data_IF_979787207109
#
_entry.id   IF_979787207109
#
_cell.length_a   1.000
_cell.length_b   1.000
_cell.length_c   1.000
_cell.angle_alpha   90.00
_cell.angle_beta   90.00
_cell.angle_gamma   90.00
#
_symmetry.space_group_name_H-M   'P 1'
#
loop_
_entity.id
_entity.type
_entity.pdbx_description
1 polymer ?
#
# COMPACT_ATOMS: atom_id res chain seq x y z
N UNK A 1 -16.00 -26.42 -24.19
CA UNK A 1 -14.86 -25.40 -22.74
C UNK A 1 -16.04 -25.28 -21.61
N UNK A 2 -15.73 -25.50 -20.81
CA UNK A 2 -16.35 -25.09 -19.35
C UNK A 2 -16.24 -23.19 -19.44
N UNK A 3 -17.78 -22.78 -19.13
CA UNK A 3 -17.75 -21.39 -19.12
C UNK A 3 -16.62 -20.92 -18.11
N UNK A 4 -15.80 -20.11 -17.89
CA UNK A 4 -14.63 -19.70 -16.87
C UNK A 4 -15.41 -18.87 -15.74
N UNK A 5 -16.26 -19.84 -14.93
CA UNK A 5 -17.05 -19.21 -13.88
C UNK A 5 -16.36 -18.44 -13.07
N UNK A 6 -16.97 -16.81 -13.08
CA UNK A 6 -15.95 -15.63 -12.39
C UNK A 6 -15.88 -15.74 -10.84
N UNK A 7 -16.63 -16.60 -10.23
CA UNK A 7 -16.84 -16.93 -8.60
C UNK A 7 -16.91 -17.91 -8.18
N UNK A 8 -15.50 -18.72 -8.94
CA UNK A 8 -15.32 -20.51 -9.11
C UNK A 8 -14.43 -20.03 -7.50
N UNK A 9 -13.39 -18.70 -7.39
CA UNK A 9 -12.92 -18.66 -6.38
C UNK A 9 -12.97 -18.07 -5.18
N UNK A 10 -14.25 -17.69 -4.81
CA UNK A 10 -15.24 -17.17 -3.75
C UNK A 10 -16.22 -18.41 -3.47
N UNK A 11 -16.08 -19.62 -3.87
CA UNK A 11 -16.68 -20.87 -3.58
C UNK A 11 -15.67 -21.86 -2.46
N UNK A 12 -14.54 -21.13 -2.19
CA UNK A 12 -13.49 -21.48 -0.85
C UNK A 12 -13.59 -20.83 0.41
N UNK A 13 -14.36 -21.38 1.53
CA UNK A 13 -14.87 -20.68 2.84
C UNK A 13 -12.94 -19.60 2.98
N UNK A 14 -12.33 -20.78 3.08
CA UNK A 14 -11.09 -20.11 3.82
C UNK A 14 -10.39 -18.50 2.28
N UNK A 15 -10.92 -19.21 1.15
CA UNK A 15 -10.10 -18.04 0.29
C UNK A 15 -11.40 -16.49 0.76
N UNK A 16 -12.64 -16.68 1.14
CA UNK A 16 -13.25 -15.34 0.92
C UNK A 16 -12.53 -14.49 2.99
N UNK A 17 -12.59 -15.77 3.94
CA UNK A 17 -11.56 -15.20 5.06
C UNK A 17 -10.26 -14.26 4.93
N UNK A 18 -9.87 -15.02 3.43
CA UNK A 18 -8.27 -14.15 3.41
C UNK A 18 -8.66 -12.76 2.17
N UNK A 19 -9.98 -13.13 1.50
CA UNK A 19 -9.60 -11.83 1.24
C UNK A 19 -10.53 -10.75 2.20
N UNK A 20 -11.42 -11.21 2.94
CA UNK A 20 -11.57 -9.83 4.31
C UNK A 20 -10.31 -9.32 5.12
N UNK A 21 -9.61 -10.46 5.69
CA UNK A 21 -8.38 -10.44 6.13
C UNK A 21 -7.47 -9.01 5.37
N UNK A 22 -7.44 -9.51 3.90
CA UNK A 22 -6.90 -8.61 3.08
C UNK A 22 -7.38 -7.14 2.55
N UNK A 23 -8.67 -7.38 2.48
CA UNK A 23 -9.15 -5.64 2.50
C UNK A 23 -9.12 -4.95 3.86
N UNK A 24 -9.16 -5.82 5.35
CA UNK A 24 -8.88 -5.22 6.83
C UNK A 24 -7.66 -4.43 6.87
N UNK A 25 -6.38 -5.29 6.13
CA UNK A 25 -5.00 -5.02 6.43
C UNK A 25 -4.62 -3.66 5.24
N UNK A 26 -4.98 -3.82 3.76
CA UNK A 26 -4.68 -2.89 2.94
C UNK A 26 -6.29 -1.73 3.64
N UNK A 27 -6.71 -1.25 3.69
CA UNK A 27 -7.64 -0.60 4.29
C UNK A 27 -7.16 -0.04 5.35
N UNK A 28 -6.55 -0.46 6.34
CA UNK A 28 -6.51 -0.04 7.65
C UNK A 28 -4.41 0.45 7.48
N UNK A 29 -3.92 0.45 6.57
CA UNK A 29 -2.55 0.73 5.79
C UNK A 29 -2.74 1.62 5.39
N UNK A 30 -3.44 1.46 4.73
CA UNK A 30 -3.80 2.99 3.89
C UNK A 30 -4.14 4.34 4.30
N UNK A 31 -5.28 3.40 5.64
CA UNK A 31 -5.95 4.71 6.75
C UNK A 31 -4.68 5.50 7.01
N UNK A 32 -4.45 4.35 7.79
CA UNK A 32 -2.81 4.69 8.87
C UNK A 32 -2.12 5.83 7.99
N UNK A 33 -1.93 5.39 6.91
CA UNK A 33 -0.79 6.06 6.17
C UNK A 33 -1.37 7.80 6.46
N UNK A 34 -2.81 8.31 5.65
CA UNK A 34 -2.99 9.45 5.42
C UNK A 34 -3.38 10.07 6.52
N UNK A 35 -3.78 9.31 7.86
CA UNK A 35 -3.71 9.75 9.73
C UNK A 35 -2.51 10.71 9.62
N UNK A 36 -1.43 10.05 9.65
CA UNK A 36 -0.10 10.48 10.17
C UNK A 36 0.50 10.87 9.39
N UNK A 37 0.12 11.42 7.87
CA UNK A 37 0.66 12.41 6.92
C UNK A 37 -0.10 13.54 7.62
N UNK A 38 -1.17 13.34 7.80
CA UNK A 38 -2.17 14.97 7.96
C UNK A 38 -1.52 15.23 9.42
N UNK A 39 -1.16 14.39 10.87
CA UNK A 39 -1.11 14.77 11.56
C UNK A 39 0.39 15.13 12.12
N UNK A 40 1.71 15.07 11.37
CA UNK A 40 2.78 15.21 11.08
C UNK A 40 2.81 16.69 10.48
N UNK A 41 2.16 16.79 9.27
CA UNK A 41 2.03 18.03 9.01
C UNK A 41 1.27 19.00 9.73
N UNK A 42 0.22 18.69 10.28
CA UNK A 42 -0.64 19.95 10.98
C UNK A 42 0.03 20.41 12.85
N UNK A 43 1.37 19.53 13.11
CA UNK A 43 2.14 19.60 14.20
C UNK A 43 3.26 20.78 13.76
N UNK A 44 3.86 20.35 12.05
CA UNK A 44 4.86 20.53 11.91
C UNK A 44 5.35 22.23 11.17
N UNK A 45 4.21 21.56 10.15
CA UNK A 45 3.65 22.96 9.22
C UNK A 45 4.82 22.86 8.70
N UNK A 46 5.75 22.00 8.27
CA UNK A 46 6.82 21.85 7.28
C UNK A 46 6.75 20.86 6.47
N UNK A 47 7.00 21.11 5.25
CA UNK A 47 7.01 19.90 3.82
C UNK A 47 8.05 19.17 4.16
N UNK A 48 9.14 19.38 4.83
CA UNK A 48 10.25 18.01 4.74
C UNK A 48 9.73 17.11 5.68
N UNK A 49 9.23 17.74 6.76
CA UNK A 49 8.75 16.28 7.53
C UNK A 49 7.68 14.87 6.67
N UNK A 50 7.08 15.75 5.69
CA UNK A 50 6.38 15.10 4.94
C UNK A 50 7.17 13.52 4.42
N UNK A 51 8.70 14.62 3.63
CA UNK A 51 9.34 13.81 2.54
C UNK A 51 10.07 12.59 3.74
N UNK A 52 10.31 13.45 5.16
CA UNK A 52 10.98 12.03 5.84
C UNK A 52 10.35 11.19 6.24
N UNK A 53 8.60 10.74 6.68
CA UNK A 53 7.65 9.80 6.65
C UNK A 53 7.87 9.09 5.43
N UNK A 54 7.74 9.56 3.98
CA UNK A 54 8.32 8.67 3.10
C UNK A 54 9.61 8.47 3.20
N UNK A 55 10.52 8.49 3.92
CA UNK A 55 11.93 8.51 3.42
C UNK A 55 11.77 7.07 4.84
N UNK A 56 11.19 6.94 6.09
CA UNK A 56 11.07 6.51 6.94
C UNK A 56 10.02 4.90 6.72
N UNK A 57 9.36 5.01 5.72
CA UNK A 57 8.81 4.05 5.48
C UNK A 57 9.22 2.99 4.50
N UNK A 58 10.10 3.97 3.06
CA UNK A 58 10.93 3.52 1.86
C UNK A 58 11.94 2.84 2.00
N UNK A 59 12.36 3.52 2.75
CA UNK A 59 14.06 2.65 3.21
C UNK A 59 14.15 1.28 4.01
N UNK A 60 13.88 0.83 5.36
CA UNK A 60 13.39 -0.30 5.13
C UNK A 60 12.90 -1.22 4.39
N UNK A 61 11.91 -0.55 4.25
CA UNK A 61 10.96 -1.69 3.30
C UNK A 61 11.84 -1.92 1.63
N UNK A 62 12.70 -1.00 1.36
CA UNK A 62 13.65 -1.49 0.17
C UNK A 62 14.31 -2.59 0.62
N UNK A 63 15.35 -2.07 2.08
CA UNK A 63 16.62 -2.78 2.52
C UNK A 63 15.79 -4.37 2.53
N UNK A 64 14.81 -4.70 2.91
CA UNK A 64 14.18 -5.50 3.78
C UNK A 64 13.73 -6.55 2.29
N UNK A 65 13.45 -5.87 0.89
CA UNK A 65 12.34 -6.11 -0.11
C UNK A 65 13.43 -7.61 -0.48
N UNK A 66 14.88 -7.50 -0.74
CA UNK A 66 15.24 -8.47 -1.12
C UNK A 66 15.32 -9.70 -0.36
N UNK A 67 15.95 -9.37 1.06
CA UNK A 67 15.76 -10.72 2.42
C UNK A 67 14.24 -10.83 2.43
N UNK A 68 13.49 -10.45 2.55
CA UNK A 68 12.01 -10.49 3.03
C UNK A 68 11.52 -11.52 1.98
N UNK A 69 11.74 -11.91 0.51
CA UNK A 69 11.53 -12.76 -0.37
C UNK A 69 11.79 -13.92 -0.12
N UNK A 70 13.13 -14.29 0.07
CA UNK A 70 13.90 -15.47 0.54
C UNK A 70 13.59 -16.14 1.64
N UNK A 71 13.35 -15.38 2.49
CA UNK A 71 12.60 -15.27 4.36
C UNK A 71 11.50 -16.00 4.05
N UNK A 72 10.26 -15.61 2.96
CA UNK A 72 8.97 -16.03 2.68
C UNK A 72 9.25 -17.14 2.35
N UNK A 73 9.83 -17.61 1.32
CA UNK A 73 10.41 -18.79 0.74
C UNK A 73 10.38 -20.19 1.80
N UNK A 74 10.96 -20.11 2.75
CA UNK A 74 11.29 -20.52 3.18
C UNK A 74 10.50 -21.32 5.19
N UNK A 75 9.63 -20.08 5.40
CA UNK A 75 8.98 -20.00 6.31
C UNK A 75 7.57 -20.40 5.59
N UNK A 76 6.63 -20.76 7.15
CA UNK A 76 5.23 -21.10 7.40
C UNK A 76 4.92 -19.88 6.70
N UNK A 77 3.92 -20.07 6.03
CA UNK A 77 3.38 -18.37 5.56
C UNK A 77 2.38 -17.68 6.42
N UNK A 78 1.49 -19.00 7.17
CA UNK A 78 0.39 -18.07 8.05
C UNK A 78 1.07 -17.01 9.33
N UNK A 79 1.99 -18.65 10.02
CA UNK A 79 2.40 -17.75 11.17
C UNK A 79 3.90 -16.34 10.75
N UNK A 80 3.92 -16.59 9.85
CA UNK A 80 5.03 -15.57 9.07
C UNK A 80 4.02 -13.95 9.05
N UNK A 81 2.60 -14.14 8.20
CA UNK A 81 1.34 -13.20 8.19
C UNK A 81 1.16 -13.01 9.70
N UNK A 82 1.03 -13.63 10.31
CA UNK A 82 0.47 -13.39 11.98
C UNK A 82 1.24 -13.01 12.95
N UNK A 83 3.04 -12.87 12.65
CA UNK A 83 4.22 -12.06 13.03
C UNK A 83 3.39 -10.52 12.48
N UNK A 84 3.57 -10.57 11.05
CA UNK A 84 3.44 -9.37 10.19
C UNK A 84 2.19 -8.63 10.84
N UNK A 85 1.05 -9.20 10.50
CA UNK A 85 -0.34 -8.50 11.54
C UNK A 85 0.02 -7.92 12.81
N UNK A 86 0.91 -9.15 13.51
CA UNK A 86 0.86 -8.70 14.91
C UNK A 86 1.76 -7.35 15.16
N UNK A 87 2.78 -7.32 14.60
CA UNK A 87 3.94 -6.52 14.08
C UNK A 87 2.74 -5.16 13.45
N UNK A 88 2.35 -4.49 13.04
CA UNK A 88 1.34 -3.72 12.09
C UNK A 88 0.50 -3.48 13.47
N UNK A 89 -0.17 -4.55 14.09
CA UNK A 89 -1.12 -3.72 15.24
C UNK A 89 -0.33 -3.34 16.61
N UNK A 90 0.98 -3.38 16.80
CA UNK A 90 1.45 -2.92 17.78
C UNK A 90 2.22 -1.62 17.22
N UNK A 91 2.65 -1.24 15.85
CA UNK A 91 2.92 -0.32 15.50
C UNK A 91 2.01 0.82 15.51
N UNK A 92 0.34 0.31 14.91
CA UNK A 92 -0.82 1.19 15.40
C UNK A 92 -1.07 1.37 16.51
N UNK A 93 -0.97 0.64 17.40
CA UNK A 93 -0.96 1.18 18.57
C UNK A 93 -0.28 2.36 19.44
N UNK A 94 0.86 1.98 18.99
CA UNK A 94 1.80 3.06 19.06
C UNK A 94 1.29 4.27 18.71
N UNK A 95 1.13 4.30 17.33
CA UNK A 95 1.04 5.20 16.67
C UNK A 95 -0.21 6.49 17.07
N UNK A 96 -1.64 4.99 17.54
CA UNK A 96 -2.36 5.71 18.64
C UNK A 96 -2.13 6.31 19.73
N UNK A 97 -1.22 5.67 20.44
CA UNK A 97 -0.77 6.19 21.58
C UNK A 97 -0.39 7.68 21.51
N UNK A 98 0.58 7.93 20.36
CA UNK A 98 1.42 9.43 20.03
C UNK A 98 0.26 10.15 19.64
N UNK A 99 -0.89 9.94 18.95
CA UNK A 99 -1.91 11.08 18.55
C UNK A 99 -2.88 11.34 19.57
N UNK A 100 -3.17 10.55 20.31
CA UNK A 100 -3.85 10.63 21.69
C UNK A 100 -3.44 11.75 22.69
N UNK A 101 -4.33 13.26 23.00
CA UNK A 101 -4.15 14.15 23.56
C UNK A 101 -4.06 14.13 24.93
N UNK A 102 -4.58 13.11 25.95
CA UNK A 102 -4.00 12.94 27.26
C UNK A 102 -2.56 12.30 27.50
N UNK A 103 -2.37 11.20 27.09
CA UNK A 103 -1.36 10.91 26.91
C UNK A 103 0.02 11.60 26.32
N UNK A 104 0.24 12.75 25.26
CA UNK A 104 0.90 13.29 24.52
C UNK A 104 1.53 14.51 25.48
N UNK A 105 0.49 15.10 26.49
CA UNK A 105 0.10 16.08 27.08
C UNK A 105 1.78 16.61 27.64
N UNK A 106 2.38 15.86 28.69
CA UNK A 106 3.64 16.02 28.69
C UNK A 106 5.03 16.01 27.59
N UNK A 107 4.84 15.85 26.61
CA UNK A 107 5.80 15.41 25.45
C UNK A 107 5.95 16.65 24.79
N UNK A 108 7.73 17.01 24.16
CA UNK A 108 7.41 18.05 23.26
C UNK A 108 7.10 17.52 21.92
N UNK A 109 6.52 18.34 21.28
CA UNK A 109 6.34 18.15 19.77
C UNK A 109 7.86 17.57 19.28
N UNK A 110 8.65 17.60 19.35
CA UNK A 110 10.20 16.86 19.11
C UNK A 110 9.93 15.42 19.10
N UNK A 111 9.78 14.79 20.19
CA UNK A 111 9.23 13.75 20.80
C UNK A 111 8.55 13.12 20.12
N UNK A 112 7.09 13.91 20.45
CA UNK A 112 6.07 13.12 19.46
C UNK A 112 6.84 13.07 18.05
N UNK A 113 7.14 13.84 17.05
CA UNK A 113 7.47 13.76 15.87
C UNK A 113 8.71 12.68 15.57
N UNK A 114 9.72 12.24 16.92
CA UNK A 114 10.62 11.48 16.41
C UNK A 114 9.66 10.04 16.63
N UNK A 115 8.66 9.75 17.45
CA UNK A 115 8.19 8.78 17.97
C UNK A 115 7.40 8.42 16.74
N UNK A 116 6.77 9.01 16.07
CA UNK A 116 6.19 8.69 14.63
C UNK A 116 6.80 8.74 13.95
N UNK A 117 7.94 9.03 13.73
CA UNK A 117 8.87 8.38 12.92
C UNK A 117 9.31 6.99 12.76
N UNK A 118 9.70 6.58 14.26
CA UNK A 118 10.24 5.22 14.48
C UNK A 118 9.30 4.32 14.41
N UNK A 119 7.95 4.81 14.85
CA UNK A 119 6.68 3.42 14.31
C UNK A 119 6.93 3.40 12.71
N UNK A 120 7.04 4.93 11.90
CA UNK A 120 6.65 4.25 10.59
C UNK A 120 7.89 3.50 9.92
N UNK A 121 9.17 4.08 10.53
CA UNK A 121 10.55 3.26 10.37
C UNK A 121 10.31 1.59 10.74
N UNK A 122 9.76 1.14 11.38
CA UNK A 122 8.95 0.00 12.40
C UNK A 122 7.98 -0.85 11.02
N UNK A 123 7.21 0.08 10.68
CA UNK A 123 5.92 -0.29 9.29
C UNK A 123 6.45 -0.66 8.42
N UNK A 124 7.75 0.30 7.94
CA UNK A 124 8.01 -0.35 6.20
C UNK A 124 9.05 -1.41 6.66
N UNK A 125 9.57 -2.27 7.45
CA UNK A 125 9.77 -2.88 8.02
C UNK A 125 9.24 -4.60 7.68
N UNK A 126 8.25 -4.33 8.10
CA UNK A 126 6.95 -4.66 8.51
C UNK A 126 6.43 -5.43 6.97
N UNK A 127 6.10 -4.04 6.52
CA UNK A 127 5.71 -3.95 5.12
C UNK A 127 6.71 -4.92 3.47
N UNK A 128 7.93 -4.98 4.35
CA UNK A 128 8.50 -5.32 3.20
C UNK A 128 8.48 -6.91 3.26
N UNK A 129 7.55 -8.09 4.35
CA UNK A 129 7.22 -9.21 4.72
C UNK A 129 5.86 -9.08 4.12
N UNK A 130 5.12 -8.91 4.54
CA UNK A 130 3.42 -8.79 3.93
C UNK A 130 2.93 -8.74 2.86
N UNK A 131 3.55 -8.25 1.53
CA UNK A 131 3.61 -8.37 0.55
C UNK A 131 3.79 -9.70 -0.30
N UNK A 132 4.66 -10.30 -0.61
CA UNK A 132 5.35 -11.54 -0.19
C UNK A 132 4.25 -12.91 -0.04
N UNK A 133 4.30 -12.37 1.63
CA UNK A 133 3.69 -13.39 1.96
C UNK A 133 1.92 -13.82 1.76
N UNK A 134 1.60 -12.47 1.74
CA UNK A 134 0.23 -12.23 0.93
C UNK A 134 -0.03 -12.95 -0.41
N UNK A 135 1.13 -12.93 -1.37
CA UNK A 135 0.74 -13.87 -2.32
C UNK A 135 1.27 -15.23 -2.45
N UNK A 136 2.15 -15.47 -1.27
CA UNK A 136 2.75 -16.72 -1.34
C UNK A 136 1.56 -17.40 -0.26
N UNK A 137 0.78 -16.82 0.36
CA UNK A 137 -0.14 -17.97 0.88
C UNK A 137 -1.81 -17.82 -0.15
N UNK A 138 -2.17 -17.26 -0.74
CA UNK A 138 -2.91 -17.16 -1.70
C UNK A 138 -2.87 -18.32 -2.52
N UNK A 139 -1.42 -18.39 -3.01
CA UNK A 139 -1.16 -19.30 -4.06
C UNK A 139 -0.83 -21.34 -2.83
N UNK A 140 -1.52 -20.93 -2.02
CA UNK A 140 -1.68 -22.11 -0.93
C UNK A 140 -3.17 -22.69 -0.58
N UNK A 141 -3.86 -21.36 -0.48
CA UNK A 141 -5.47 -21.32 -0.61
C UNK A 141 -6.04 -21.92 -1.38
N UNK A 142 -5.88 -22.09 -3.10
CA UNK A 142 -6.94 -22.28 -3.84
C UNK A 142 -6.31 -23.04 -4.73
N UNK A 143 -6.31 -24.02 -5.56
CA UNK A 143 -6.16 -24.68 -6.58
C UNK A 143 -6.00 -24.14 -7.25
N UNK A 144 -4.25 -24.63 -7.94
CA UNK A 144 -3.89 -23.87 -9.11
C UNK A 144 -4.39 -23.74 -9.99
N UNK A 145 -5.32 -24.87 -10.38
CA UNK A 145 -6.40 -24.42 -11.82
C UNK A 145 -7.22 -22.65 -11.80
N UNK A 146 -7.46 -22.41 -10.26
CA UNK A 146 -8.33 -21.04 -10.11
C UNK A 146 -7.68 -20.32 -9.49
N UNK A 147 -6.32 -20.26 -9.59
CA UNK A 147 -5.64 -19.55 -9.06
C UNK A 147 -5.50 -18.13 -9.81
N UNK A 148 -5.55 -17.87 -11.18
CA UNK A 148 -5.66 -16.43 -12.08
C UNK A 148 -7.08 -16.02 -11.15
N UNK A 149 -8.46 -17.11 -11.14
CA UNK A 149 -9.54 -15.94 -10.55
C UNK A 149 -9.26 -15.37 -9.54
N UNK A 150 -8.96 -16.25 -8.44
CA UNK A 150 -8.29 -15.99 -7.21
C UNK A 150 -7.61 -14.36 -7.56
N UNK A 151 -6.57 -14.81 -8.10
CA UNK A 151 -5.77 -13.25 -7.91
C UNK A 151 -6.23 -12.29 -8.52
N UNK A 152 -7.15 -12.15 -9.23
CA UNK A 152 -7.93 -11.15 -10.03
C UNK A 152 -8.80 -10.85 -8.48
N UNK A 153 -9.68 -11.57 -8.04
CA UNK A 153 -9.98 -11.21 -6.76
C UNK A 153 -9.60 -10.31 -5.62
N UNK A 154 -8.34 -10.64 -5.83
CA UNK A 154 -7.06 -10.58 -4.68
C UNK A 154 -6.95 -9.27 -4.91
N UNK A 155 -6.69 -9.01 -6.21
CA UNK A 155 -6.05 -7.73 -6.90
C UNK A 155 -7.46 -6.32 -6.76
N UNK A 156 -8.67 -6.82 -7.14
CA UNK A 156 -9.92 -6.00 -6.94
C UNK A 156 -9.99 -5.54 -5.30
N UNK A 157 -9.88 -6.75 -4.21
CA UNK A 157 -10.28 -6.17 -3.28
C UNK A 157 -8.91 -5.06 -2.30
N UNK A 158 -7.25 -5.14 -2.99
CA UNK A 158 -6.86 -4.67 -2.68
C UNK A 158 -6.92 -2.86 -3.30
N UNK A 159 -7.59 -3.02 -4.79
CA UNK A 159 -8.06 -1.71 -5.23
C UNK A 159 -8.80 -0.93 -4.44
N UNK A 160 -9.65 -1.55 -4.51
CA UNK A 160 -10.79 -1.01 -3.13
C UNK A 160 -10.80 -0.74 -2.30
N UNK A 161 -9.76 -1.52 -1.10
CA UNK A 161 -8.88 -0.76 -0.32
C UNK A 161 -8.26 0.08 -0.52
N UNK A 162 -7.74 0.22 -1.10
CA UNK A 162 -6.71 1.39 -1.71
C UNK A 162 -7.14 3.13 -1.86
N UNK A 163 -8.35 2.54 -2.46
CA UNK A 163 -9.12 4.27 -2.66
C UNK A 163 -9.96 4.23 -1.19
N UNK A 164 -10.60 3.43 -0.78
CA UNK A 164 -11.95 3.49 0.13
C UNK A 164 -10.96 3.91 1.90
N UNK A 165 -9.67 3.38 2.04
CA UNK A 165 -8.79 3.91 3.32
C UNK A 165 -8.63 5.08 3.42
N UNK A 166 -7.96 5.88 2.62
CA UNK A 166 -7.62 7.18 2.67
C UNK A 166 -8.75 8.41 2.52
N UNK A 167 -10.14 7.76 1.73
CA UNK A 167 -11.36 8.54 1.94
C UNK A 167 -11.49 8.30 3.24
N UNK A 168 -12.03 7.37 3.72
CA UNK A 168 -12.46 7.02 5.56
C UNK A 168 -11.41 7.82 5.94
N UNK A 169 -10.09 8.35 5.73
CA UNK A 169 -9.05 8.31 6.50
C UNK A 169 -9.88 10.01 6.69
N UNK A 170 -9.87 10.73 5.48
CA UNK A 170 -10.25 12.30 5.16
C UNK A 170 -11.30 12.67 5.99
N UNK A 171 -12.51 11.31 6.03
CA UNK A 171 -13.74 11.84 7.16
C UNK A 171 -13.73 11.73 8.00
N UNK A 172 -12.78 10.79 8.45
CA UNK A 172 -13.22 10.21 10.08
C UNK A 172 -11.90 11.22 10.76
N UNK A 173 -10.92 12.27 10.38
CA UNK A 173 -10.30 12.96 10.75
C UNK A 173 -10.97 13.63 10.98
N UNK A 174 -12.06 14.38 10.09
CA UNK A 174 -13.39 15.41 10.44
C UNK A 174 -13.79 15.39 11.38
N UNK A 175 -14.78 13.93 11.59
CA UNK A 175 -16.04 13.84 12.29
C UNK A 175 -15.26 13.46 13.90
N UNK A 176 -14.48 12.60 13.86
CA UNK A 176 -13.93 12.11 15.21
C UNK A 176 -12.65 12.48 15.47
N UNK A 177 -11.86 13.12 14.58
CA UNK A 177 -10.61 13.82 14.87
C UNK A 177 -9.45 12.49 14.69
N UNK A 178 -8.43 12.75 14.80
CA UNK A 178 -6.89 11.97 14.17
C UNK A 178 -7.04 10.73 15.37
N UNK A 179 -6.81 10.86 16.80
CA UNK A 179 -6.52 9.52 17.37
C UNK A 179 -7.44 8.47 17.43
N UNK A 180 -9.02 8.83 17.24
CA UNK A 180 -10.21 8.13 16.85
C UNK A 180 -9.98 7.54 15.40
N UNK A 181 -9.55 8.23 14.41
CA UNK A 181 -9.38 7.84 13.45
C UNK A 181 -8.09 6.37 13.20
N UNK A 182 -7.06 6.48 14.23
CA UNK A 182 -6.21 5.66 14.64
C UNK A 182 -6.91 4.31 15.24
N UNK A 183 -7.84 4.37 15.66
CA UNK A 183 -8.66 3.62 16.64
C UNK A 183 -9.09 2.29 15.76
N UNK A 184 -9.80 2.85 14.68
CA UNK A 184 -10.39 2.51 13.21
C UNK A 184 -8.97 1.57 13.05
N UNK A 185 -8.39 2.00 12.86
CA UNK A 185 -6.56 1.41 12.00
C UNK A 185 -6.51 -0.10 12.81
N UNK A 186 -6.34 0.56 14.06
CA UNK A 186 -6.07 -0.78 15.10
C UNK A 186 -7.47 -2.11 15.37
N UNK A 187 -8.71 -1.42 15.07
CA UNK A 187 -9.70 -2.06 14.97
C UNK A 187 -9.47 -2.76 13.52
N UNK A 188 -9.34 -3.01 12.68
CA UNK A 188 -9.11 -3.66 11.13
C UNK A 188 -8.03 -4.85 11.46
N UNK A 189 -6.27 -4.08 12.14
CA UNK A 189 -5.58 -5.01 12.27
C UNK A 189 -6.02 -6.02 13.16
N UNK A 190 -6.66 -5.65 14.31
CA UNK A 190 -7.27 -6.66 15.57
C UNK A 190 -8.20 -7.47 14.70
N UNK A 191 -9.07 -7.10 14.15
CA UNK A 191 -10.10 -8.19 12.87
C UNK A 191 -9.14 -9.15 12.47
N UNK A 192 -7.92 -8.72 11.28
CA UNK A 192 -7.48 -9.16 10.66
C UNK A 192 -6.47 -10.55 11.25
N UNK A 193 -6.42 -9.99 12.49
CA UNK A 193 -5.69 -11.35 13.12
C UNK A 193 -6.40 -12.35 13.54
N UNK A 194 -7.81 -12.30 13.96
CA UNK A 194 -9.52 -12.80 14.24
C UNK A 194 -9.22 -13.66 12.99
N UNK A 195 -9.24 -13.12 11.55
CA UNK A 195 -9.56 -13.64 10.03
C UNK A 195 -8.71 -14.60 10.19
N UNK A 196 -6.87 -14.32 10.67
CA UNK A 196 -6.04 -15.12 10.22
C UNK A 196 -6.17 -16.55 11.04
N UNK A 197 -7.21 -16.49 12.20
CA UNK A 197 -6.94 -17.63 12.94
C UNK A 197 -8.28 -19.04 12.25
N UNK A 198 -8.87 -18.54 11.30
CA UNK A 198 -9.64 -19.00 10.89
C UNK A 198 -8.91 -19.62 9.07
N UNK A 199 -8.05 -19.92 8.80
CA UNK A 199 -6.96 -19.96 7.85
C UNK A 199 -6.29 -21.40 8.38
N UNK A 200 -6.02 -22.57 7.55
CA UNK A 200 -5.32 -23.66 7.80
C UNK A 200 -3.80 -23.38 7.74
N UNK A 201 -2.85 -24.10 9.17
CA UNK A 201 -1.66 -23.81 8.20
C UNK A 201 -1.38 -24.41 7.37
N UNK A 202 -0.19 -24.08 6.27
CA UNK A 202 0.23 -24.74 4.91
C UNK A 202 1.38 -25.10 5.02
N UNK A 203 1.64 -26.26 3.81
CA UNK A 203 2.80 -27.00 3.74
C UNK A 203 3.84 -26.10 3.74
N UNK A 204 5.05 -25.69 3.88
CA UNK A 204 6.23 -25.55 2.82
C UNK A 204 6.59 -25.95 1.57
N UNK A 205 6.42 -25.47 0.20
CA UNK A 205 6.51 -26.73 -0.54
C UNK A 205 7.48 -25.54 -1.26
N UNK A 206 8.90 -24.88 -0.92
CA UNK A 206 9.70 -24.63 -1.59
C UNK A 206 10.80 -25.77 -1.62
N UNK A 207 11.48 -26.26 -3.00
CA UNK A 207 12.10 -27.59 -3.34
C UNK A 207 13.71 -26.89 -2.82
N UNK A 208 14.02 -25.06 -2.56
CA UNK A 208 14.87 -24.68 -3.10
C UNK A 208 15.46 -24.44 -0.92
N UNK A 209 15.12 -25.22 -0.36
CA UNK A 209 15.40 -24.64 1.13
C UNK A 209 16.97 -24.58 1.18
N UNK A 210 17.12 -23.84 1.41
CA UNK A 210 18.64 -24.08 2.41
C UNK A 210 19.84 -23.50 1.10
N UNK A 211 19.35 -22.63 0.26
CA UNK A 211 20.02 -21.86 -1.01
C UNK A 211 20.32 -20.82 -0.16
N UNK A 212 21.71 -19.69 -1.02
CA UNK A 212 22.04 -18.91 -0.19
C UNK A 212 21.69 -17.76 -1.20
N UNK A 213 20.94 -16.85 0.02
CA UNK A 213 20.79 -15.42 -0.24
C UNK A 213 20.86 -15.37 -1.49
N UNK A 214 22.47 -14.87 -1.26
CA UNK A 214 23.22 -14.03 -2.08
C UNK A 214 23.25 -14.53 -3.77
N UNK A 215 23.20 -15.67 -4.02
CA UNK A 215 23.02 -16.23 -5.11
C UNK A 215 21.76 -16.23 -6.18
N UNK A 216 20.83 -16.15 -5.63
CA UNK A 216 19.74 -15.75 -5.64
C UNK A 216 19.17 -14.66 -6.40
N UNK A 217 20.01 -13.41 -5.33
CA UNK A 217 19.95 -12.25 -5.51
C UNK A 217 20.83 -11.25 -6.84
N UNK A 218 21.89 -12.26 -6.97
CA UNK A 218 22.75 -12.47 -8.38
C UNK A 218 21.77 -12.83 -9.57
N UNK A 219 21.07 -13.72 -9.52
CA UNK A 219 20.76 -14.32 -10.40
C UNK A 219 19.71 -13.31 -10.84
N UNK A 220 19.08 -12.66 -10.17
CA UNK A 220 17.73 -11.58 -10.26
C UNK A 220 17.91 -10.38 -10.99
N UNK A 221 19.31 -10.00 -9.87
CA UNK A 221 19.89 -8.85 -10.52
C UNK A 221 20.35 -8.46 -12.34
N UNK A 222 21.14 -9.72 -12.68
CA UNK A 222 21.51 -10.16 -13.67
C UNK A 222 20.70 -10.64 -14.72
N UNK A 223 19.86 -11.28 -14.00
CA UNK A 223 18.23 -11.15 -15.07
C UNK A 223 17.92 -9.81 -15.81
N UNK A 224 17.96 -8.78 -14.86
CA UNK A 224 16.88 -7.48 -15.04
C UNK A 224 18.12 -6.72 -15.88
N UNK A 225 19.54 -6.76 -15.71
CA UNK A 225 20.72 -5.78 -16.60
C UNK A 225 20.73 -6.72 -17.65
N UNK A 226 20.36 -7.76 -17.99
CA UNK A 226 20.61 -8.75 -19.49
C UNK A 226 19.52 -8.43 -20.29
N UNK A 227 18.66 -8.11 -19.47
CA UNK A 227 17.22 -8.39 -20.69
C UNK A 227 16.86 -6.59 -20.50
N UNK A 228 17.35 -6.28 -21.74
CA UNK A 228 17.10 -4.42 -22.02
C UNK A 228 16.15 -4.14 -22.28
N UNK A 229 14.71 -4.90 -22.57
CA UNK A 229 13.11 -4.46 -22.64
C UNK A 229 13.13 -4.39 -21.24
N UNK A 230 13.10 -5.42 -20.08
CA UNK A 230 12.66 -5.30 -19.34
C UNK A 230 13.30 -3.73 -18.47
N UNK A 231 14.89 -3.81 -18.33
CA UNK A 231 15.50 -2.65 -17.80
C UNK A 231 14.71 -1.41 -18.30
N UNK A 232 14.27 -1.56 -19.48
CA UNK A 232 14.00 -0.28 -19.72
C UNK A 232 12.84 0.44 -19.51
N UNK A 233 11.92 -0.86 -19.09
CA UNK A 233 10.56 -0.95 -19.09
C UNK A 233 10.56 -0.17 -17.16
N UNK A 234 11.33 -0.88 -16.46
CA UNK A 234 11.87 -0.36 -14.93
C UNK A 234 12.37 1.12 -14.79
N UNK A 235 13.14 1.30 -15.96
CA UNK A 235 13.99 2.82 -15.57
C UNK A 235 12.59 3.56 -16.10
N UNK A 236 11.99 3.48 -17.14
CA UNK A 236 10.85 4.09 -17.37
C UNK A 236 9.99 4.79 -16.08
N UNK A 237 9.85 3.65 -15.83
CA UNK A 237 9.00 3.69 -14.25
C UNK A 237 8.96 4.20 -13.24
N UNK A 238 10.26 3.70 -13.01
CA UNK A 238 11.32 4.45 -11.44
C UNK A 238 11.14 5.90 -11.75
N UNK A 239 11.42 6.79 -13.05
CA UNK A 239 11.78 8.45 -13.63
C UNK A 239 10.31 8.68 -13.42
N UNK A 240 8.97 8.29 -14.04
CA UNK A 240 7.73 8.53 -13.69
C UNK A 240 7.16 8.53 -12.39
N UNK A 241 7.86 7.70 -11.21
CA UNK A 241 7.40 7.73 -9.88
C UNK A 241 8.17 8.68 -8.92
N UNK A 242 9.24 8.74 -9.96
CA UNK A 242 10.55 9.65 -9.13
C UNK A 242 9.71 11.51 -9.29
N UNK A 243 9.35 11.69 -10.38
CA UNK A 243 8.50 13.06 -10.89
C UNK A 243 6.88 12.66 -10.34
N UNK A 244 6.47 11.98 -9.81
CA UNK A 244 4.93 11.14 -9.37
C UNK A 244 5.13 12.31 -8.00
N UNK A 245 6.17 12.26 -7.21
CA UNK A 245 6.21 12.45 -5.53
C UNK A 245 5.60 13.75 -5.24
N UNK A 246 4.40 14.32 -5.93
CA UNK A 246 3.57 15.64 -5.70
C UNK A 246 2.22 14.99 -4.81
N UNK A 247 1.74 13.69 -4.83
CA UNK A 247 1.22 12.61 -4.26
C UNK A 247 1.71 13.24 -2.49
N UNK A 248 3.10 13.00 -1.80
CA UNK A 248 3.30 13.39 -1.01
C UNK A 248 3.05 14.53 -0.18
N UNK A 249 3.14 15.85 -1.29
CA UNK A 249 2.85 17.33 -0.97
C UNK A 249 1.25 17.42 -0.85
N UNK A 250 0.32 16.76 -0.96
CA UNK A 250 -1.05 16.71 -1.17
C UNK A 250 -1.80 16.87 0.48
N UNK A 251 -0.92 16.82 1.64
CA UNK A 251 -1.33 17.24 2.78
C UNK A 251 -1.24 19.40 2.89
N UNK A 252 -0.32 19.44 2.13
CA UNK A 252 0.02 20.84 1.72
C UNK A 252 -1.31 21.76 1.10
N UNK A 253 -1.14 20.78 -0.07
CA UNK A 253 -2.23 21.59 -1.01
C UNK A 253 -3.77 21.41 -0.31
N UNK A 254 -3.80 20.31 0.07
CA UNK A 254 -5.49 20.12 0.84
C UNK A 254 -5.10 21.29 2.06
N UNK A 255 -3.98 21.47 3.04
CA UNK A 255 -4.80 22.70 4.48
C UNK A 255 -4.28 24.11 3.48
N UNK A 256 -3.09 24.47 2.78
CA UNK A 256 -2.46 25.86 3.07
C UNK A 256 -3.02 26.57 1.53
N UNK A 257 -3.31 25.41 0.17
CA UNK A 257 -3.51 26.00 -0.88
C UNK A 257 -4.75 25.55 -1.61
N UNK A 258 -5.86 24.83 -1.33
CA UNK A 258 -7.09 24.46 -1.56
C UNK A 258 -7.69 24.88 -0.61
N UNK A 259 -7.16 24.99 0.90
CA UNK A 259 -8.00 25.13 1.89
C UNK A 259 -9.31 24.30 2.44
N UNK A 260 -9.56 22.77 1.51
CA UNK A 260 -10.20 22.06 1.98
C UNK A 260 -10.64 20.93 2.93
N UNK A 261 -9.33 20.99 3.80
CA UNK A 261 -9.46 20.68 5.07
C UNK A 261 -9.15 19.43 5.03
N UNK A 262 -9.43 18.16 6.01
CA UNK A 262 -8.95 16.46 5.92
C UNK A 262 -9.74 15.75 5.04
N UNK A 263 -10.96 16.26 4.60
CA UNK A 263 -12.41 15.89 4.22
C UNK A 263 -11.16 15.96 2.54
N UNK A 264 -10.93 17.11 2.09
CA UNK A 264 -10.35 16.88 0.89
C UNK A 264 -9.32 16.75 0.85
N UNK A 265 -8.13 16.63 1.14
CA UNK A 265 -7.19 15.50 1.43
C UNK A 265 -7.75 14.06 1.42
N UNK A 266 -8.22 13.67 2.43
CA UNK A 266 -8.84 12.25 1.49
C UNK A 266 -9.16 11.57 -0.08
N UNK A 267 -10.26 12.99 -0.66
CA UNK A 267 -10.31 13.05 -1.47
C UNK A 267 -9.41 12.69 -2.49
N UNK A 268 -8.63 13.99 -2.64
CA UNK A 268 -7.18 14.47 -3.45
C UNK A 268 -6.26 12.43 -3.49
N UNK A 269 -6.14 11.68 -2.31
CA UNK A 269 -5.68 11.06 -2.20
C UNK A 269 -6.08 9.95 -2.79
N UNK A 270 -7.55 9.72 -2.82
CA UNK A 270 -8.15 9.12 -3.46
C UNK A 270 -8.48 8.51 -4.91
N UNK A 271 -8.00 9.99 -5.26
CA UNK A 271 -8.50 10.19 -6.76
C UNK A 271 -7.61 9.13 -7.40
N UNK A 272 -6.05 9.23 -7.50
CA UNK A 272 -5.47 8.01 -8.80
C UNK A 272 -6.27 7.12 -8.20
N UNK A 273 -6.04 6.35 -7.27
CA UNK A 273 -6.50 5.27 -7.17
C UNK A 273 -8.36 4.81 -7.57
N UNK A 274 -8.80 5.94 -8.32
CA UNK A 274 -9.97 6.07 -8.27
C UNK A 274 -9.57 6.12 -10.42
N UNK A 275 -8.54 6.78 -10.79
CA UNK A 275 -8.39 6.56 -12.26
C UNK A 275 -8.01 5.38 -12.72
N UNK A 276 -6.76 4.49 -11.23
CA UNK A 276 -6.53 3.68 -12.12
C UNK A 276 -7.30 2.28 -12.15
N UNK A 277 -8.48 2.66 -11.20
CA UNK A 277 -10.02 1.52 -11.05
C UNK A 277 -10.11 2.04 -12.62
N UNK A 278 -10.40 3.06 -13.30
CA UNK A 278 -11.35 3.42 -14.71
C UNK A 278 -10.49 2.91 -15.45
N UNK A 279 -9.58 3.03 -15.47
CA UNK A 279 -8.24 2.29 -16.13
C UNK A 279 -7.93 1.36 -16.87
N UNK A 280 -8.50 0.29 -15.34
CA UNK A 280 -8.91 -1.43 -15.41
C UNK A 280 -9.65 -1.66 -15.91
N UNK A 281 -10.79 -1.15 -16.00
CA UNK A 281 -12.51 -1.17 -16.88
C UNK A 281 -11.90 -0.86 -18.27
N UNK A 282 -11.12 0.43 -18.78
CA UNK A 282 -11.34 0.54 -20.18
C UNK A 282 -10.20 -0.05 -20.61
N UNK A 283 -8.73 -0.61 -20.30
CA UNK A 283 -8.18 -1.85 -20.24
C UNK A 283 -8.31 -3.22 -20.81
N UNK A 284 -9.95 -3.22 -19.96
CA UNK A 284 -10.59 -4.78 -20.58
C UNK A 284 -11.12 -4.81 -20.94
N UNK A 285 -11.68 -3.62 -22.35
CA UNK A 285 -12.19 -3.30 -23.26
C UNK A 285 -11.30 -3.44 -24.53
N UNK A 286 -10.42 -2.11 -24.11
CA UNK A 286 -9.36 -2.14 -24.72
C UNK A 286 -8.36 -2.49 -24.89
N UNK A 287 -7.48 -3.75 -25.14
CA UNK A 287 -6.36 -4.39 -24.92
C UNK A 287 -5.06 -4.15 -25.65
N UNK A 288 -4.15 -3.49 -24.72
CA UNK A 288 -2.86 -3.11 -25.01
C UNK A 288 -1.80 -3.93 -25.26
N UNK A 289 -2.35 -5.10 -26.15
CA UNK A 289 -1.37 -5.99 -26.42
C UNK A 289 -0.36 -5.01 -27.92
N UNK A 290 -1.39 -4.55 -28.68
CA UNK A 290 -0.10 -4.10 -29.94
C UNK A 290 0.43 -2.64 -29.30
N UNK A 291 1.75 -2.51 -30.01
CA UNK A 291 2.18 -0.74 -29.61
C UNK A 291 2.94 -0.85 -28.07
N UNK A 292 2.84 -1.58 -26.99
CA UNK A 292 3.00 -1.54 -25.78
C UNK A 292 4.26 -0.49 -25.30
N UNK A 293 5.52 -0.19 -26.23
CA UNK A 293 5.93 0.89 -25.55
C UNK A 293 5.48 2.00 -26.35
N UNK A 294 5.05 2.47 -27.27
CA UNK A 294 4.35 3.71 -27.81
C UNK A 294 3.46 4.60 -26.45
N UNK A 295 1.99 2.93 -26.23
CA UNK A 295 1.29 3.83 -25.02
C UNK A 295 1.86 3.75 -24.18
N UNK A 296 3.22 3.19 -23.45
CA UNK A 296 3.72 3.84 -21.99
C UNK A 296 4.25 5.14 -22.44
N UNK A 297 4.79 5.52 -23.10
CA UNK A 297 5.32 6.43 -22.89
C UNK A 297 4.31 7.44 -23.58
N UNK A 298 3.10 7.56 -24.31
CA UNK A 298 1.93 8.21 -24.28
C UNK A 298 1.45 8.30 -23.14
N UNK A 299 1.35 7.46 -22.02
CA UNK A 299 0.94 7.25 -20.34
C UNK A 299 1.80 8.15 -19.96
N UNK A 300 2.93 7.74 -19.81
CA UNK A 300 3.57 8.82 -19.00
C UNK A 300 3.98 9.88 -19.16
N UNK A 301 4.06 10.67 -20.81
CA UNK A 301 3.47 12.30 -21.20
C UNK A 301 2.21 12.43 -20.46
N UNK A 302 1.31 11.86 -20.36
CA UNK A 302 -0.30 12.37 -20.35
C UNK A 302 -0.26 12.71 -18.46
N UNK A 303 0.41 11.59 -17.74
CA UNK A 303 1.08 11.33 -16.44
C UNK A 303 1.51 12.94 -16.12
N UNK A 304 2.80 13.45 -17.25
CA UNK A 304 3.47 14.50 -16.77
C UNK A 304 2.89 16.23 -16.94
N UNK A 305 1.59 15.77 -17.98
CA UNK A 305 1.18 16.96 -18.06
C UNK A 305 -0.05 16.88 -16.52
N UNK A 306 -0.96 15.87 -16.09
CA UNK A 306 -1.36 15.83 -15.02
C UNK A 306 -0.92 16.75 -14.04
N UNK A 307 0.54 16.11 -13.66
CA UNK A 307 1.70 16.79 -12.34
C UNK A 307 1.57 17.93 -12.52
N UNK A 308 1.87 18.83 -13.58
CA UNK A 308 1.88 20.09 -14.25
C UNK A 308 0.66 21.09 -14.00
N UNK A 309 -0.77 20.50 -14.39
CA UNK A 309 -2.07 20.83 -14.18
C UNK A 309 -2.61 20.58 -13.02
N UNK A 310 -1.84 19.55 -11.79
CA UNK A 310 -2.31 19.63 -10.77
C UNK A 310 -1.46 20.66 -9.80
N UNK A 311 0.26 20.86 -10.36
CA UNK A 311 1.00 21.92 -9.57
C UNK A 311 0.14 23.16 -9.74
N UNK A 312 -0.33 23.37 -10.72
CA UNK A 312 -1.12 24.93 -11.33
C UNK A 312 -1.88 24.98 -10.62
N UNK A 313 -3.04 24.00 -10.28
CA UNK A 313 -4.13 24.05 -9.67
C UNK A 313 -4.57 25.03 -8.51
N UNK A 314 -5.03 25.73 -8.61
CA UNK A 314 -5.77 26.42 -6.96
C UNK A 314 -7.29 26.21 -6.78
N UNK A 315 -7.73 25.49 -7.91
CA UNK A 315 -9.11 24.87 -7.78
C UNK A 315 -8.98 23.74 -7.60
N UNK A 316 -9.94 22.98 -6.60
CA UNK A 316 -10.12 22.10 -5.77
C UNK A 316 -10.83 21.09 -6.94
N UNK A 317 -11.35 21.09 -7.91
CA UNK A 317 -11.87 20.52 -8.65
C UNK A 317 -11.19 19.93 -9.80
N UNK A 318 -10.40 20.95 -10.46
CA UNK A 318 -9.36 20.80 -11.00
C UNK A 318 -8.36 19.75 -10.72
N UNK A 319 -7.97 19.90 -9.52
CA UNK A 319 -6.73 19.31 -8.61
C UNK A 319 -7.38 17.30 -8.23
N UNK A 320 -8.76 17.75 -8.25
CA UNK A 320 -9.16 16.37 -8.76
C UNK A 320 -9.02 15.10 -9.03
N UNK A 321 -9.48 16.21 -10.33
CA UNK A 321 -9.00 15.46 -12.36
C UNK A 321 -8.25 15.19 -12.53
N UNK A 322 -7.11 16.41 -12.31
CA UNK A 322 -5.87 16.20 -13.10
C UNK A 322 -4.89 15.08 -12.06
#
# INVERSE_FOLDING_TARGET
MKKNDPYSALRYKEFNVFLLLRFAMVFGWSMQFIVIEWEVYSLTKNPLSLGIIGLMEVIPAISMALFAGHIVDQKEKRGLLFKCILGFSIISLGLFLFTWPPFIKDFSTQTILYSIYFFVFLGGLVRAFLGPTIFSLLALIVPKKIYPNAATWSSSVWQISSVLGPAVAGFSINWIGVHWSMSIVLGCSLFALIALTQIATKPILNPKIGEPIMESLKEGVKFVFNNKTILGALSLDMIAVLFGGAVALLPIFAQDILKVGPQGFGVLRAAPAVGAFLMLIISAYIPFTKNAGMKLLSAIFAFGICIIDFGLSSISWLSVVA
#
